data_IF_511874889628
#
_entry.id   IF_511874889628
#
_cell.length_a   1.000
_cell.length_b   1.000
_cell.length_c   1.000
_cell.angle_alpha   90.00
_cell.angle_beta   90.00
_cell.angle_gamma   90.00
#
_symmetry.space_group_name_H-M   'P 1'
#
loop_
_entity.id
_entity.type
_entity.pdbx_description
1 polymer ?
#
# COMPACT_ATOMS: atom_id res chain seq x y z
N UNK A 1 -51.73 27.10 -2.22
CA UNK A 1 -51.54 25.67 -2.45
C UNK A 1 -49.93 25.77 -2.10
N UNK A 2 -49.92 24.46 -1.06
CA UNK A 2 -48.66 23.55 -0.36
C UNK A 2 -47.27 23.85 -1.16
N UNK A 3 -45.98 24.00 -0.68
CA UNK A 3 -45.30 23.33 -0.11
C UNK A 3 -44.12 23.32 -0.92
N UNK A 4 -42.82 23.56 -1.12
CA UNK A 4 -41.87 23.32 0.49
C UNK A 4 -40.01 23.02 -0.35
N UNK A 5 -39.71 24.01 0.49
CA UNK A 5 -38.30 23.03 0.70
C UNK A 5 -37.63 22.21 -0.07
N UNK A 6 -36.30 22.50 -0.67
CA UNK A 6 -35.06 22.08 0.11
C UNK A 6 -33.70 23.03 -0.64
N UNK A 7 -33.27 23.97 -0.04
CA UNK A 7 -31.77 23.82 0.00
C UNK A 7 -31.18 22.43 -0.12
N UNK A 8 -30.77 22.34 -1.69
CA UNK A 8 -29.38 20.76 -1.82
C UNK A 8 -28.51 21.45 -0.46
N UNK A 9 -28.22 21.24 0.55
CA UNK A 9 -27.70 21.20 1.91
C UNK A 9 -26.41 19.97 1.42
N UNK A 10 -25.12 20.45 1.02
CA UNK A 10 -23.67 20.24 0.20
C UNK A 10 -23.85 19.61 2.39
N UNK A 11 -24.33 18.58 2.38
CA UNK A 11 -23.73 17.73 4.03
C UNK A 11 -22.43 16.96 3.25
N UNK A 12 -21.49 18.29 3.69
CA UNK A 12 -20.28 18.11 4.04
C UNK A 12 -19.99 16.74 4.79
N UNK A 13 -20.04 15.78 5.16
CA UNK A 13 -19.46 14.44 5.55
C UNK A 13 -18.37 14.53 5.98
N UNK A 14 -17.93 13.53 6.97
CA UNK A 14 -16.57 13.89 7.24
C UNK A 14 -15.80 12.77 6.31
N UNK A 15 -15.15 13.15 5.21
CA UNK A 15 -14.65 12.59 4.53
C UNK A 15 -13.80 11.29 4.61
N UNK A 16 -14.47 10.33 4.34
CA UNK A 16 -13.43 9.13 5.35
C UNK A 16 -12.36 8.66 4.86
N UNK A 17 -11.42 9.03 5.63
CA UNK A 17 -10.24 8.99 5.36
C UNK A 17 -9.00 8.08 6.35
N UNK A 18 -8.85 6.50 5.73
CA UNK A 18 -7.99 5.98 6.22
C UNK A 18 -6.51 5.80 6.04
N UNK A 19 -5.92 5.97 7.07
CA UNK A 19 -4.23 6.21 6.70
C UNK A 19 -3.05 4.86 7.40
N UNK A 20 -2.64 4.81 6.29
CA UNK A 20 -2.00 3.60 6.62
C UNK A 20 -0.54 3.49 6.24
N UNK A 21 0.39 4.22 7.57
CA UNK A 21 2.28 3.86 7.15
C UNK A 21 2.75 2.67 7.22
N UNK A 22 3.59 2.58 5.75
CA UNK A 22 4.06 1.38 5.54
C UNK A 22 5.57 1.42 5.15
N UNK A 23 6.38 0.55 6.09
CA UNK A 23 8.04 1.03 5.60
C UNK A 23 8.47 -0.35 5.10
N UNK A 24 9.39 -0.48 4.04
CA UNK A 24 10.13 -1.45 3.11
C UNK A 24 11.48 -0.50 3.09
N UNK A 25 12.44 -1.33 3.99
CA UNK A 25 13.50 -0.77 4.16
C UNK A 25 13.60 1.07 4.29
N UNK A 26 14.56 1.51 3.77
CA UNK A 26 13.83 3.13 3.65
C UNK A 26 13.03 4.16 2.99
N UNK A 27 11.76 2.58 2.28
CA UNK A 27 10.62 2.97 1.38
C UNK A 27 9.55 3.20 2.53
N UNK A 28 9.01 4.43 2.79
CA UNK A 28 7.74 5.09 3.40
C UNK A 28 6.59 4.78 2.62
N UNK A 29 5.45 4.46 2.44
CA UNK A 29 4.42 4.85 1.62
C UNK A 29 3.00 4.66 2.59
N UNK A 30 2.24 5.88 2.08
CA UNK A 30 1.30 5.89 3.11
C UNK A 30 0.06 6.03 2.17
N UNK A 31 -0.63 5.17 2.68
CA UNK A 31 -2.21 4.55 1.52
C UNK A 31 -3.15 5.41 2.59
N UNK A 32 -4.27 6.36 1.59
CA UNK A 32 -5.39 6.86 1.74
C UNK A 32 -6.58 6.83 1.23
N UNK A 33 -7.43 5.85 2.10
CA UNK A 33 -8.50 4.80 1.55
C UNK A 33 -9.78 6.02 1.38
N UNK A 34 -10.78 6.23 0.55
CA UNK A 34 -12.02 6.47 0.57
C UNK A 34 -12.96 6.47 -0.47
N UNK A 35 -14.12 6.57 0.00
CA UNK A 35 -15.07 5.85 -1.12
C UNK A 35 -15.27 6.96 -2.15
N UNK A 36 -15.54 5.97 -3.51
CA UNK A 36 -14.94 6.68 -5.03
C UNK A 36 -14.95 5.73 -5.61
N UNK A 37 -14.73 5.68 -7.06
CA UNK A 37 -15.13 5.44 -8.59
C UNK A 37 -13.64 4.17 -8.89
N UNK A 38 -13.17 3.77 -7.67
CA UNK A 38 -12.30 3.04 -8.14
C UNK A 38 -10.85 3.66 -8.57
N UNK A 39 -10.43 4.43 -8.52
CA UNK A 39 -9.07 5.47 -9.62
C UNK A 39 -7.96 5.47 -7.94
N UNK A 40 -6.89 4.73 -8.27
CA UNK A 40 -5.68 4.36 -7.31
C UNK A 40 -4.72 5.11 -8.29
N UNK A 41 -4.34 6.02 -7.47
CA UNK A 41 -3.36 7.36 -7.41
C UNK A 41 -1.92 7.05 -6.97
N UNK A 42 -0.40 7.22 -7.23
CA UNK A 42 0.48 7.06 -6.44
C UNK A 42 1.48 8.56 -6.74
N UNK A 43 1.72 9.41 -5.88
CA UNK A 43 2.44 10.36 -5.79
C UNK A 43 1.23 11.42 -6.50
N UNK A 44 0.14 11.18 -6.99
CA UNK A 44 -0.95 12.01 -7.98
C UNK A 44 -0.42 11.22 -9.52
N UNK A 45 0.14 10.44 -10.02
CA UNK A 45 -0.05 10.11 -11.34
C UNK A 45 -0.99 8.35 -11.36
N UNK A 46 -1.52 7.99 -12.19
CA UNK A 46 -2.03 6.90 -12.16
C UNK A 46 -1.11 5.83 -11.99
N UNK A 47 -1.52 4.12 -11.36
CA UNK A 47 -0.72 3.32 -11.30
C UNK A 47 0.33 2.72 -11.90
N UNK A 48 -0.13 2.94 -13.66
CA UNK A 48 0.32 2.41 -14.97
C UNK A 48 1.65 3.26 -15.09
N UNK A 49 1.58 4.64 -14.68
CA UNK A 49 2.83 5.11 -15.50
C UNK A 49 4.17 5.12 -14.19
N UNK A 50 3.96 4.36 -12.86
CA UNK A 50 4.92 4.23 -12.34
C UNK A 50 5.93 3.01 -12.69
N UNK A 51 7.40 3.80 -13.13
CA UNK A 51 8.72 3.15 -13.17
C UNK A 51 8.91 2.18 -11.99
N UNK A 52 9.80 1.27 -12.50
CA UNK A 52 10.46 0.93 -13.73
C UNK A 52 9.15 0.06 -14.11
N UNK A 53 8.91 -0.59 -15.56
CA UNK A 53 8.03 -1.30 -16.04
C UNK A 53 7.96 -2.77 -15.82
N UNK A 54 9.23 -2.95 -15.40
CA UNK A 54 9.14 -4.43 -14.90
C UNK A 54 8.40 -4.70 -13.80
N UNK A 55 8.65 -3.88 -12.57
CA UNK A 55 7.89 -3.71 -11.83
C UNK A 55 6.52 -3.99 -11.70
N UNK A 56 6.02 -3.43 -12.55
CA UNK A 56 4.22 -2.71 -12.76
C UNK A 56 3.07 -4.10 -12.06
N UNK A 57 4.13 -5.31 -12.85
CA UNK A 57 3.12 -6.63 -12.46
C UNK A 57 2.76 -6.58 -10.97
N UNK A 58 3.90 -6.16 -9.92
CA UNK A 58 4.03 -6.46 -8.69
C UNK A 58 3.00 -5.11 -8.10
N UNK A 59 3.03 -4.33 -8.57
CA UNK A 59 1.94 -3.22 -8.37
C UNK A 59 0.24 -3.97 -8.40
N UNK A 60 0.29 -4.53 -9.83
CA UNK A 60 -0.98 -4.89 -9.74
C UNK A 60 -1.61 -6.25 -9.77
N UNK A 61 -0.57 -6.91 -8.88
CA UNK A 61 -0.84 -8.04 -8.40
C UNK A 61 -2.38 -7.94 -7.08
N UNK A 62 -2.57 -6.81 -6.05
CA UNK A 62 -3.01 -7.08 -5.43
C UNK A 62 -4.73 -6.30 -6.49
N UNK A 63 -4.87 -6.24 -7.40
CA UNK A 63 -5.78 -5.74 -7.80
C UNK A 63 -6.54 -6.92 -8.96
N UNK A 64 -5.31 -7.53 -9.56
CA UNK A 64 -5.61 -8.81 -10.22
C UNK A 64 -6.41 -9.92 -9.63
N UNK A 65 -5.57 -10.23 -8.02
CA UNK A 65 -6.01 -11.05 -7.06
C UNK A 65 -7.09 -11.13 -6.72
N UNK A 66 -8.33 -9.72 -6.47
CA UNK A 66 -9.06 -9.57 -5.29
C UNK A 66 -10.10 -9.60 -6.38
N UNK A 67 -9.89 -8.86 -7.96
CA UNK A 67 -10.89 -8.37 -8.97
C UNK A 67 -11.17 -7.02 -8.88
N UNK A 68 -11.35 -6.59 -10.12
CA UNK A 68 -12.02 -5.07 -10.10
C UNK A 68 -13.20 -4.80 -9.43
N UNK A 69 -14.17 -5.33 -9.49
CA UNK A 69 -15.46 -5.34 -8.19
C UNK A 69 -15.32 -4.73 -7.21
N UNK A 70 -13.94 -5.21 -6.22
CA UNK A 70 -13.61 -4.61 -5.37
C UNK A 70 -13.14 -3.45 -4.63
N UNK A 71 -12.83 -3.14 -6.14
CA UNK A 71 -11.83 -1.58 -6.14
C UNK A 71 -12.72 -0.67 -6.52
N UNK A 72 -14.32 -0.83 -7.43
CA UNK A 72 -14.66 -0.07 -8.11
C UNK A 72 -15.66 0.88 -7.00
N UNK A 73 -15.49 0.94 -5.99
CA UNK A 73 -16.39 1.71 -4.73
C UNK A 73 -15.16 2.41 -3.93
N UNK A 74 -13.49 1.93 -4.07
CA UNK A 74 -13.34 2.49 -3.23
C UNK A 74 -11.98 3.80 -4.11
N UNK A 75 -11.44 4.97 -3.59
CA UNK A 75 -10.67 5.29 -4.57
C UNK A 75 -9.36 5.50 -3.57
N UNK A 76 -7.89 4.95 -3.71
CA UNK A 76 -6.86 4.92 -2.80
C UNK A 76 -5.84 6.34 -3.83
N UNK A 77 -5.55 6.77 -2.79
CA UNK A 77 -4.58 7.70 -3.41
C UNK A 77 -3.13 7.18 -2.08
N UNK A 78 -1.48 6.70 -3.04
CA UNK A 78 -0.67 6.31 -2.16
C UNK A 78 -0.16 7.63 -2.22
N UNK A 79 0.59 7.91 -0.93
CA UNK A 79 2.25 8.95 -1.04
C UNK A 79 3.18 8.03 -0.60
N UNK A 80 4.43 7.91 -1.35
CA UNK A 80 5.26 7.48 -1.26
C UNK A 80 6.74 8.16 -0.98
N UNK A 81 7.78 8.09 0.30
CA UNK A 81 8.94 8.85 -0.43
C UNK A 81 9.94 8.01 0.37
N UNK A 82 11.23 8.21 0.03
CA UNK A 82 12.54 7.49 0.43
C UNK A 82 12.94 6.03 -0.20
N UNK A 83 13.83 5.83 0.25
CA UNK A 83 14.21 4.35 -0.24
C UNK A 83 14.49 4.45 -1.85
N UNK A 84 14.83 3.15 -2.77
CA UNK A 84 14.66 3.05 -4.18
C UNK A 84 13.39 2.31 -4.91
N UNK A 85 13.55 2.39 -6.23
CA UNK A 85 12.48 2.03 -6.95
C UNK A 85 11.67 0.38 -6.42
N UNK A 86 12.80 -0.54 -6.00
CA UNK A 86 12.23 -1.71 -5.97
C UNK A 86 11.72 -1.51 -4.38
N UNK A 87 11.75 -1.05 -3.38
CA UNK A 87 11.41 -1.21 -1.87
C UNK A 87 10.13 0.24 -2.46
N UNK A 88 10.36 1.09 -3.38
CA UNK A 88 9.07 1.28 -3.41
C UNK A 88 7.60 0.72 -3.56
N UNK A 89 8.02 -0.13 -4.81
CA UNK A 89 7.18 -0.58 -5.19
C UNK A 89 6.45 -1.64 -4.32
N UNK A 90 7.21 -2.42 -3.52
CA UNK A 90 6.81 -3.69 -2.56
C UNK A 90 5.92 -2.26 -1.29
N UNK A 91 6.68 -1.90 -0.81
CA UNK A 91 5.84 -0.43 -0.03
C UNK A 91 4.26 -0.06 -0.63
N UNK A 92 3.81 0.13 -1.78
CA UNK A 92 2.96 0.46 -2.91
C UNK A 92 1.78 -0.69 -2.55
N UNK A 93 2.53 -1.72 -3.02
CA UNK A 93 1.53 -3.26 -3.09
C UNK A 93 1.13 -3.57 -1.43
N UNK A 94 1.58 -3.36 -0.68
CA UNK A 94 1.56 -3.47 0.56
C UNK A 94 0.30 -2.86 0.84
N UNK A 95 0.72 -1.28 0.67
CA UNK A 95 -0.54 -0.09 1.18
C UNK A 95 -1.32 -0.42 0.41
N UNK A 96 -1.82 -0.85 -0.74
CA UNK A 96 -2.75 -0.93 -1.72
C UNK A 96 -4.08 -2.10 -0.82
N UNK A 97 -3.31 -2.78 -0.46
CA UNK A 97 -3.75 -4.12 -0.28
C UNK A 97 -3.76 -4.28 1.88
N UNK A 98 -3.43 -3.42 2.60
CA UNK A 98 -3.78 -2.99 4.03
C UNK A 98 -4.69 -2.57 3.42
N UNK A 99 -4.68 -1.33 2.97
CA UNK A 99 -5.75 0.13 2.89
C UNK A 99 -7.13 -0.28 2.33
N UNK A 100 -7.15 -1.61 1.71
CA UNK A 100 -8.39 -2.07 1.50
C UNK A 100 -9.31 -3.08 2.11
N UNK A 101 -8.13 -4.10 3.05
CA UNK A 101 -8.92 -5.48 3.94
C UNK A 101 -9.61 -4.09 5.13
N UNK A 102 -8.34 -3.06 5.56
CA UNK A 102 -9.46 -2.07 7.01
C UNK A 102 -10.19 -0.97 6.33
N UNK A 103 -10.47 -0.82 4.66
CA UNK A 103 -11.99 -0.38 4.74
C UNK A 103 -12.90 -1.44 4.77
N UNK A 104 -12.68 -3.00 4.25
CA UNK A 104 -13.77 -3.55 4.61
C UNK A 104 -14.05 -3.71 6.17
N UNK A 105 -13.06 -3.52 6.74
CA UNK A 105 -13.00 -3.83 8.67
C UNK A 105 -14.27 -2.88 9.12
N UNK A 106 -13.94 -1.62 8.47
CA UNK A 106 -14.39 -0.70 8.96
C UNK A 106 -16.17 -0.53 8.55
N UNK A 107 -15.98 -0.34 7.23
CA UNK A 107 -17.56 -0.16 6.76
C UNK A 107 -18.77 -0.91 5.80
N UNK A 108 -17.77 -2.70 6.03
CA UNK A 108 -18.58 -3.56 5.32
C UNK A 108 -19.06 -4.82 5.84
N UNK A 109 -18.44 -5.40 6.14
CA UNK A 109 -18.61 -6.97 7.17
C UNK A 109 -17.14 -7.50 7.16
N UNK A 110 -17.13 -8.44 8.45
CA UNK A 110 -16.31 -9.30 8.73
C UNK A 110 -16.13 -9.97 7.99
N UNK A 111 -16.98 -10.90 7.12
CA UNK A 111 -16.98 -12.29 6.62
C UNK A 111 -16.46 -11.99 5.69
N UNK A 112 -16.19 -10.62 4.45
CA UNK A 112 -15.82 -10.49 3.13
C UNK A 112 -14.54 -9.80 3.57
N UNK A 113 -14.06 -8.92 4.74
CA UNK A 113 -12.62 -8.56 5.05
C UNK A 113 -11.79 -10.25 5.46
N UNK A 114 -12.19 -10.65 6.24
CA UNK A 114 -11.72 -12.51 6.46
C UNK A 114 -11.37 -13.14 4.79
N UNK A 115 -12.39 -13.17 3.88
CA UNK A 115 -12.02 -13.35 2.44
C UNK A 115 -10.99 -13.14 2.13
N UNK A 116 -11.14 -11.60 2.01
CA UNK A 116 -9.94 -10.53 0.98
C UNK A 116 -8.40 -11.14 1.92
N UNK A 117 -8.59 -11.16 3.33
CA UNK A 117 -7.72 -11.25 4.30
C UNK A 117 -6.56 -12.60 3.87
N UNK A 118 -7.95 -13.54 3.79
CA UNK A 118 -6.92 -15.49 3.38
C UNK A 118 -6.67 -15.24 2.02
N UNK A 119 -7.59 -14.43 0.89
CA UNK A 119 -6.94 -14.78 -0.35
C UNK A 119 -5.45 -14.14 -0.66
N UNK A 120 -5.19 -12.80 0.21
CA UNK A 120 -4.08 -12.08 0.42
C UNK A 120 -2.62 -13.25 1.00
N UNK A 121 -3.15 -13.53 2.24
CA UNK A 121 -2.18 -15.13 2.99
C UNK A 121 -1.77 -15.94 2.04
N UNK A 122 -2.66 -16.49 1.37
CA UNK A 122 -2.55 -17.34 1.02
C UNK A 122 -1.76 -17.41 -0.55
N UNK A 123 -1.95 -16.25 -1.05
CA UNK A 123 -1.22 -15.96 -2.38
C UNK A 123 0.44 -15.19 -1.79
N UNK A 124 0.55 -14.16 -0.66
CA UNK A 124 1.87 -13.93 -0.30
C UNK A 124 1.43 -13.24 1.04
N UNK A 125 2.43 -13.48 2.24
CA UNK A 125 1.99 -13.02 3.33
C UNK A 125 2.32 -11.36 3.79
N UNK A 126 3.58 -11.26 2.66
CA UNK A 126 4.20 -10.20 2.72
C UNK A 126 3.20 -8.95 2.27
N UNK A 127 1.89 -9.43 1.78
CA UNK A 127 1.12 -8.04 1.18
C UNK A 127 0.20 -7.45 2.20
N UNK A 128 0.35 -8.10 3.34
CA UNK A 128 -0.03 -7.82 4.58
C UNK A 128 0.96 -7.20 5.74
N UNK A 129 1.84 -8.54 6.05
CA UNK A 129 2.87 -8.49 6.96
C UNK A 129 4.66 -7.83 6.31
N UNK A 130 4.71 -6.61 7.06
CA UNK A 130 5.76 -5.86 6.53
C UNK A 130 7.41 -6.94 6.91
N UNK A 131 8.41 -7.02 6.23
CA UNK A 131 9.30 -7.80 6.03
C UNK A 131 10.50 -6.75 6.60
N UNK A 132 10.98 -7.56 7.76
CA UNK A 132 11.68 -6.46 8.91
C UNK A 132 12.79 -5.76 8.16
N UNK A 133 13.80 -6.52 7.76
CA UNK A 133 15.02 -6.22 7.41
C UNK A 133 15.54 -5.06 7.00
N UNK A 134 16.64 -4.99 7.62
CA UNK A 134 17.44 -3.71 7.50
C UNK A 134 18.95 -4.11 7.24
N UNK A 135 19.62 -2.97 6.81
CA UNK A 135 21.06 -3.16 6.87
C UNK A 135 21.65 -2.64 8.01
N UNK A 136 22.13 -3.87 8.64
CA UNK A 136 23.53 -4.00 9.79
C UNK A 136 24.31 -2.70 9.63
N UNK A 137 24.89 -2.05 10.90
CA UNK A 137 25.73 -1.04 10.23
C UNK A 137 26.95 -1.57 10.28
N UNK A 138 27.97 -0.71 9.36
CA UNK A 138 29.16 -0.91 9.05
C UNK A 138 29.80 -1.23 10.71
N UNK A 139 30.55 -2.44 10.72
CA UNK A 139 31.64 -2.57 11.88
C UNK A 139 33.11 -2.08 11.31
N UNK A 140 34.06 -1.87 12.75
CA UNK A 140 35.35 -1.43 12.10
C UNK A 140 35.96 -2.48 11.68
N UNK A 141 37.37 -2.75 11.07
CA UNK A 141 38.02 -3.48 10.94
C UNK A 141 37.96 -4.17 9.45
N UNK A 142 36.94 -3.75 8.80
CA UNK A 142 37.07 -4.89 7.15
C UNK A 142 35.41 -3.45 6.07
N UNK A 143 35.26 -3.44 5.34
CA UNK A 143 34.67 -2.84 4.06
C UNK A 143 32.81 -2.79 4.70
N UNK A 144 32.78 -4.05 5.73
CA UNK A 144 31.05 -4.05 5.37
C UNK A 144 30.94 -4.25 7.02
N UNK A 145 29.42 -4.58 7.38
CA UNK A 145 29.04 -5.41 8.65
C UNK A 145 29.52 -6.58 9.30
N UNK A 146 29.88 -7.38 7.99
CA UNK A 146 30.60 -8.54 8.24
C UNK A 146 31.94 -8.87 7.70
N UNK A 147 32.18 -8.50 6.56
CA UNK A 147 33.22 -8.58 5.95
C UNK A 147 34.26 -8.00 6.50
N UNK A 148 35.56 -9.01 6.63
CA UNK A 148 36.69 -7.95 7.89
C UNK A 148 37.52 -8.19 6.37
N UNK A 149 38.97 -7.31 6.71
CA UNK A 149 40.13 -7.43 6.05
C UNK A 149 40.48 -8.64 5.90
N UNK A 150 41.67 -9.13 4.92
CA UNK A 150 41.87 -10.51 4.73
C UNK A 150 43.15 -10.21 5.49
N UNK A 151 43.65 -11.20 6.45
CA UNK A 151 45.26 -11.45 6.95
C UNK A 151 45.91 -12.32 6.57
N UNK A 152 47.42 -11.28 6.15
CA UNK A 152 48.29 -12.09 5.40
C UNK A 152 48.87 -13.40 6.06
N UNK A 153 48.18 -14.13 6.69
CA UNK A 153 48.83 -15.30 7.56
C UNK A 153 47.65 -15.83 7.83
N UNK A 154 47.78 -17.36 7.73
CA UNK A 154 46.56 -18.12 8.20
C UNK A 154 46.13 -18.27 9.89
#
# INVERSE_FOLDING_TARGET
MKLSCYSSHNIAYPSEFLFYYLVQKTATAVAHCKRGHGLIKVNGRPLEYIEPRTLQFKLMEPVLLLGKERFSNVSIRVRVKGGGHTSQVYAIRQAISKSLVAYYQKFVDEASKKEIKNILINYDRSLLVADPRRCEPKKFGGPGARARYQKSYR
#
